data_IF_213655842565
#
_entry.id   IF_213655842565
#
_cell.length_a   1.000
_cell.length_b   1.000
_cell.length_c   1.000
_cell.angle_alpha   90.00
_cell.angle_beta   90.00
_cell.angle_gamma   90.00
#
_symmetry.space_group_name_H-M   'P 1'
#
loop_
_entity.id
_entity.type
_entity.pdbx_description
1 polymer ?
#
# COMPACT_ATOMS: atom_id res chain seq x y z
N UNK A 1 23.21 -56.68 69.95
CA UNK A 1 22.94 -56.39 68.44
C UNK A 1 21.17 -56.86 68.28
N UNK A 2 20.47 -56.03 68.23
CA UNK A 2 19.15 -56.25 67.36
C UNK A 2 19.29 -56.14 65.94
N UNK A 3 18.54 -56.95 65.13
CA UNK A 3 18.31 -57.10 63.08
C UNK A 3 17.30 -56.71 63.85
N UNK A 4 16.77 -55.82 62.78
CA UNK A 4 15.25 -56.07 62.37
C UNK A 4 15.40 -56.85 61.27
N UNK A 5 14.22 -57.64 60.96
CA UNK A 5 14.17 -58.88 60.17
C UNK A 5 13.06 -58.41 58.60
N UNK A 6 12.26 -57.03 58.63
CA UNK A 6 11.32 -57.11 58.09
C UNK A 6 11.32 -56.02 57.14
N UNK A 7 13.26 -55.75 56.28
CA UNK A 7 13.58 -54.87 54.97
C UNK A 7 14.58 -55.57 53.91
N UNK A 8 13.82 -55.64 53.07
CA UNK A 8 14.59 -55.92 52.04
C UNK A 8 16.03 -55.66 52.20
N UNK A 9 17.16 -56.49 51.85
CA UNK A 9 18.37 -55.75 52.01
C UNK A 9 18.91 -54.70 51.21
N UNK A 10 19.39 -53.92 51.55
CA UNK A 10 19.93 -52.65 50.57
C UNK A 10 20.01 -51.36 50.80
N UNK A 11 19.04 -50.82 51.58
CA UNK A 11 18.52 -49.25 51.83
C UNK A 11 19.12 -48.83 53.26
N UNK A 12 20.23 -48.11 53.09
CA UNK A 12 20.98 -47.52 54.00
C UNK A 12 19.72 -46.52 54.82
N UNK A 13 19.33 -46.67 55.97
CA UNK A 13 18.27 -45.27 56.69
C UNK A 13 19.21 -43.96 57.06
N UNK A 14 18.79 -43.39 55.82
CA UNK A 14 19.12 -42.09 55.83
C UNK A 14 18.32 -41.46 56.79
N UNK A 15 18.63 -41.11 58.14
CA UNK A 15 18.08 -40.01 59.09
C UNK A 15 17.55 -39.02 58.12
N UNK A 16 16.38 -38.53 57.96
CA UNK A 16 15.97 -37.38 57.39
C UNK A 16 16.46 -36.22 58.42
N UNK A 17 17.22 -35.27 57.96
CA UNK A 17 17.74 -33.95 58.34
C UNK A 17 16.71 -33.09 57.80
N UNK A 18 15.38 -32.92 58.60
CA UNK A 18 14.93 -32.18 58.09
C UNK A 18 15.81 -30.38 58.38
N UNK A 19 16.28 -30.33 56.85
CA UNK A 19 16.48 -28.58 57.13
C UNK A 19 15.61 -27.67 57.61
N UNK A 20 16.31 -27.05 58.38
CA UNK A 20 15.30 -26.04 59.16
C UNK A 20 14.45 -25.38 57.95
N UNK A 21 13.73 -25.11 57.96
CA UNK A 21 12.38 -24.32 57.18
C UNK A 21 12.42 -23.00 57.16
N UNK A 22 12.99 -22.57 55.96
CA UNK A 22 13.67 -21.37 55.98
C UNK A 22 12.29 -21.12 55.34
N UNK A 23 11.70 -20.16 56.38
CA UNK A 23 10.36 -19.32 55.66
C UNK A 23 10.41 -18.56 54.79
N UNK A 24 10.55 -18.52 53.38
CA UNK A 24 10.11 -17.65 52.65
C UNK A 24 9.78 -16.26 53.02
N UNK A 25 10.16 -15.59 52.61
CA UNK A 25 9.56 -13.90 53.00
C UNK A 25 8.35 -13.47 52.49
N UNK A 26 7.68 -13.61 53.17
CA UNK A 26 6.32 -13.27 53.37
C UNK A 26 6.22 -11.76 52.14
N UNK A 27 5.44 -12.29 51.06
CA UNK A 27 5.33 -10.87 49.94
C UNK A 27 6.44 -11.29 48.82
N UNK A 28 7.02 -12.50 48.93
CA UNK A 28 7.76 -12.76 47.69
C UNK A 28 6.71 -13.13 46.53
N UNK A 29 5.82 -13.33 46.79
CA UNK A 29 4.73 -13.95 45.63
C UNK A 29 3.99 -12.83 45.20
N UNK A 30 3.90 -11.58 46.17
CA UNK A 30 2.81 -10.38 45.48
C UNK A 30 3.58 -10.09 44.90
N UNK A 31 5.49 -9.82 45.26
CA UNK A 31 5.90 -9.17 44.33
C UNK A 31 6.55 -9.61 43.29
N UNK A 32 6.50 -11.25 43.04
CA UNK A 32 6.16 -11.65 41.71
C UNK A 32 5.47 -11.28 40.59
N UNK A 33 3.78 -11.55 41.19
CA UNK A 33 2.55 -10.92 40.42
C UNK A 33 2.67 -9.59 40.05
N UNK A 34 3.18 -9.12 40.82
CA UNK A 34 3.33 -7.84 40.73
C UNK A 34 3.81 -7.36 39.25
N UNK A 35 4.71 -7.79 39.24
CA UNK A 35 6.42 -7.74 38.11
C UNK A 35 5.64 -8.18 36.78
N UNK A 36 5.07 -9.89 37.36
CA UNK A 36 4.14 -10.53 36.07
C UNK A 36 2.98 -9.41 35.72
N UNK A 37 2.23 -8.88 36.86
CA UNK A 37 0.86 -7.99 36.00
C UNK A 37 1.42 -6.79 35.12
N UNK A 38 2.53 -6.03 35.63
CA UNK A 38 3.75 -5.14 34.92
C UNK A 38 3.90 -5.36 33.67
N UNK A 39 4.40 -6.92 33.49
CA UNK A 39 4.97 -7.18 32.19
C UNK A 39 4.09 -7.11 30.94
N UNK A 40 2.93 -8.10 31.77
CA UNK A 40 2.03 -8.36 30.75
C UNK A 40 0.90 -7.02 29.95
N UNK A 41 1.06 -5.81 31.24
CA UNK A 41 0.36 -4.52 31.28
C UNK A 41 1.17 -4.03 29.81
N UNK A 42 2.94 -3.91 30.20
CA UNK A 42 3.58 -3.54 29.06
C UNK A 42 3.43 -4.34 27.74
N UNK A 43 3.35 -5.68 27.78
CA UNK A 43 2.85 -6.21 26.74
C UNK A 43 2.07 -5.91 25.76
N UNK A 44 0.53 -5.47 26.32
CA UNK A 44 -0.25 -5.48 26.03
C UNK A 44 -0.58 -3.86 25.48
N UNK A 45 0.03 -2.70 25.85
CA UNK A 45 0.57 -1.74 25.67
C UNK A 45 1.21 -1.70 24.00
N UNK A 46 2.31 -3.03 24.04
CA UNK A 46 3.23 -2.77 22.71
C UNK A 46 2.60 -3.14 21.91
N UNK A 47 1.86 -4.41 21.95
CA UNK A 47 0.50 -4.74 21.21
C UNK A 47 0.00 -4.16 20.19
N UNK A 48 -0.81 -3.24 21.09
CA UNK A 48 -1.75 -2.17 20.87
C UNK A 48 -0.94 -1.46 19.90
N UNK A 49 -0.01 -0.58 20.51
CA UNK A 49 1.02 0.71 19.62
C UNK A 49 1.28 -0.11 18.51
N UNK A 50 1.64 -1.20 18.09
CA UNK A 50 2.57 -1.97 16.68
C UNK A 50 0.92 -2.22 16.12
N UNK A 51 -0.47 -2.89 16.61
CA UNK A 51 -1.35 -3.18 15.81
C UNK A 51 -1.78 -1.52 14.56
N UNK A 52 -1.40 -0.40 15.56
CA UNK A 52 -1.88 0.78 15.41
C UNK A 52 -1.15 1.00 13.79
N UNK A 53 0.24 1.34 14.32
CA UNK A 53 1.70 1.33 14.17
C UNK A 53 0.94 0.28 12.33
N UNK A 54 0.98 -0.85 12.81
CA UNK A 54 1.03 -1.89 10.95
C UNK A 54 -0.19 -1.29 10.39
N UNK A 55 -1.22 -0.95 10.93
CA UNK A 55 -2.60 -0.60 10.05
C UNK A 55 -2.63 0.87 9.62
N UNK A 56 -2.12 1.68 9.69
CA UNK A 56 -1.05 3.19 9.43
C UNK A 56 -0.10 2.94 8.30
N UNK A 57 0.53 1.80 7.98
CA UNK A 57 1.88 1.55 7.24
C UNK A 57 0.71 1.05 5.61
N UNK A 58 -0.09 0.30 6.14
CA UNK A 58 -0.74 -0.23 4.92
C UNK A 58 -1.55 0.69 4.17
N UNK A 59 -2.62 1.62 5.43
CA UNK A 59 -2.81 2.60 4.49
C UNK A 59 -2.42 3.27 3.94
N UNK A 60 -1.05 4.14 4.32
CA UNK A 60 -0.38 4.40 4.12
C UNK A 60 0.07 4.35 2.23
N UNK A 61 0.80 2.58 2.68
CA UNK A 61 0.97 2.08 1.54
C UNK A 61 0.07 2.00 0.31
N UNK A 62 -1.43 2.12 0.55
CA UNK A 62 -2.35 1.78 0.02
C UNK A 62 -2.80 3.31 -0.99
N UNK A 63 -2.70 4.32 0.19
CA UNK A 63 -2.94 4.99 -0.60
C UNK A 63 -1.54 5.83 -1.24
N UNK A 64 -0.37 5.13 -1.33
CA UNK A 64 0.92 5.43 -2.58
C UNK A 64 0.45 4.52 -3.63
N UNK A 65 0.10 3.46 -3.35
CA UNK A 65 -0.21 3.02 -4.65
C UNK A 65 -1.76 3.53 -5.58
N UNK A 66 -2.41 3.83 -4.93
CA UNK A 66 -3.74 4.74 -5.88
C UNK A 66 -3.44 6.06 -6.07
N UNK A 67 -2.89 6.55 -5.20
CA UNK A 67 -2.49 7.98 -5.78
C UNK A 67 -1.39 8.21 -6.56
N UNK A 68 -0.18 6.96 -6.47
CA UNK A 68 1.19 7.39 -6.86
C UNK A 68 1.88 8.17 -6.14
N UNK A 69 3.27 7.98 -5.88
CA UNK A 69 3.75 9.36 -5.42
C UNK A 69 3.31 10.65 -5.91
N UNK A 70 3.64 12.09 -5.53
CA UNK A 70 2.92 13.33 -6.19
C UNK A 70 3.79 13.52 -7.07
N UNK A 71 4.96 13.08 -7.51
CA UNK A 71 5.54 13.27 -8.65
C UNK A 71 5.47 12.42 -9.99
N UNK A 72 5.07 11.14 -9.93
CA UNK A 72 4.26 10.72 -10.72
C UNK A 72 3.04 10.87 -11.41
N UNK A 73 2.51 11.56 -10.76
CA UNK A 73 1.06 11.87 -10.48
C UNK A 73 0.99 13.39 -11.44
N UNK A 74 2.19 14.37 -11.04
CA UNK A 74 2.41 15.56 -11.73
C UNK A 74 3.09 14.97 -13.14
N UNK A 75 3.68 14.21 -13.23
CA UNK A 75 4.30 13.54 -14.44
C UNK A 75 3.42 13.31 -15.63
N UNK A 76 2.82 12.26 -14.89
CA UNK A 76 1.49 11.62 -15.67
C UNK A 76 0.80 13.23 -16.34
N UNK A 77 0.32 13.94 -15.40
CA UNK A 77 -0.55 15.11 -16.00
C UNK A 77 0.18 15.79 -17.14
N UNK A 78 1.39 16.22 -16.90
CA UNK A 78 2.12 16.78 -18.22
C UNK A 78 2.07 15.81 -19.23
N UNK A 79 2.52 14.75 -19.25
CA UNK A 79 2.32 13.68 -20.43
C UNK A 79 0.68 13.49 -20.99
N UNK A 80 -0.36 13.85 -20.09
CA UNK A 80 -1.49 13.89 -20.41
C UNK A 80 -1.90 15.21 -21.43
N UNK A 81 -1.33 16.51 -20.94
CA UNK A 81 -1.37 17.76 -21.11
C UNK A 81 -0.82 17.83 -22.65
N UNK A 82 0.46 17.12 -22.52
CA UNK A 82 1.00 17.20 -24.38
C UNK A 82 1.15 16.40 -25.34
N UNK A 83 -0.20 15.18 -24.78
CA UNK A 83 -0.90 14.35 -25.58
C UNK A 83 -1.90 15.06 -26.17
N UNK A 84 -2.76 15.99 -25.27
CA UNK A 84 -3.60 16.88 -26.05
C UNK A 84 -3.38 17.71 -27.08
N UNK A 85 -2.07 18.49 -26.58
CA UNK A 85 -1.84 19.40 -27.88
C UNK A 85 -1.31 18.49 -29.26
N UNK A 86 -0.48 17.42 -28.45
CA UNK A 86 -0.12 16.93 -30.29
C UNK A 86 -1.72 16.49 -31.05
N UNK A 87 -2.59 16.06 -30.44
CA UNK A 87 -4.09 15.82 -31.01
C UNK A 87 -4.70 16.86 -31.47
N UNK A 88 -4.74 18.02 -30.86
CA UNK A 88 -5.20 19.58 -31.50
C UNK A 88 -4.71 19.94 -32.26
N UNK A 89 -2.94 19.57 -32.12
CA UNK A 89 -2.13 20.06 -33.85
C UNK A 89 -2.48 19.15 -34.57
N UNK A 90 -2.27 17.75 -34.66
CA UNK A 90 -2.42 16.69 -35.62
C UNK A 90 -4.09 17.37 -36.42
N UNK A 91 -5.16 17.63 -36.01
CA UNK A 91 -6.17 18.10 -35.97
C UNK A 91 -6.29 18.96 -37.00
N UNK A 92 -5.78 20.92 -36.65
CA UNK A 92 -5.28 21.00 -36.91
C UNK A 92 -4.75 20.99 -38.52
N UNK A 93 -3.58 20.30 -38.82
CA UNK A 93 -3.20 19.80 -40.04
C UNK A 93 -3.98 19.22 -40.52
N UNK A 94 -4.71 17.98 -40.08
CA UNK A 94 -5.17 17.37 -40.98
C UNK A 94 -6.41 18.21 -41.51
N UNK A 95 -7.07 19.39 -41.06
CA UNK A 95 -7.98 20.65 -41.37
C UNK A 95 -7.51 20.89 -43.07
N UNK A 96 -6.29 21.60 -42.30
CA UNK A 96 -5.68 22.41 -43.37
C UNK A 96 -5.39 21.24 -44.65
N UNK A 97 -5.00 20.86 -44.65
CA UNK A 97 -4.59 19.27 -45.47
C UNK A 97 -5.78 19.10 -46.09
N UNK A 98 -7.17 18.92 -45.49
CA UNK A 98 -8.16 18.27 -46.35
C UNK A 98 -8.96 19.71 -46.97
N UNK A 99 -8.99 20.97 -46.70
CA UNK A 99 -8.95 21.88 -47.23
C UNK A 99 -8.82 22.19 -48.65
N UNK A 100 -6.96 22.29 -48.32
CA UNK A 100 -6.54 22.42 -49.53
C UNK A 100 -6.47 21.72 -50.71
N UNK A 101 -7.09 19.74 -50.47
CA UNK A 101 -7.17 19.50 -51.16
C UNK A 101 -8.61 19.60 -51.99
N UNK A 102 -9.56 19.78 -51.16
CA UNK A 102 -11.12 20.54 -51.68
C UNK A 102 -10.76 21.20 -52.30
N UNK A 103 -10.17 22.64 -52.60
CA UNK A 103 -9.86 24.00 -52.57
C UNK A 103 -9.25 23.34 -54.06
N UNK A 104 -8.10 22.59 -54.45
CA UNK A 104 -8.33 22.09 -55.33
C UNK A 104 -9.38 21.50 -56.37
N UNK A 105 -9.49 20.50 -55.80
CA UNK A 105 -10.67 19.66 -56.47
C UNK A 105 -12.07 21.09 -56.34
N UNK A 106 -12.17 22.40 -55.58
CA UNK A 106 -13.39 22.89 -56.40
C UNK A 106 -12.37 24.01 -57.59
N UNK A 107 -11.31 24.42 -57.76
CA UNK A 107 -10.51 24.79 -58.54
C UNK A 107 -10.71 24.09 -59.99
N UNK A 108 -10.61 23.08 -59.96
CA UNK A 108 -10.75 22.19 -61.54
C UNK A 108 -12.26 21.70 -61.85
N UNK A 109 -13.15 21.81 -60.62
CA UNK A 109 -14.24 21.58 -61.24
C UNK A 109 -15.38 22.44 -61.85
N UNK A 110 -14.40 24.27 -61.08
CA UNK A 110 -14.99 25.04 -61.86
C UNK A 110 -14.63 26.03 -63.39
N UNK A 111 -13.23 25.56 -63.25
CA UNK A 111 -12.29 25.28 -64.61
C UNK A 111 -13.41 24.28 -66.12
N UNK A 112 -13.73 23.23 -65.28
CA UNK A 112 -14.66 21.98 -66.35
C UNK A 112 -16.47 22.56 -66.68
N UNK A 113 -16.64 23.39 -65.37
CA UNK A 113 -18.24 23.89 -65.70
C UNK A 113 -17.95 25.42 -66.55
N UNK A 114 -17.04 25.82 -66.28
CA UNK A 114 -16.88 27.20 -67.14
C UNK A 114 -16.35 26.68 -68.25
N UNK A 115 -15.59 25.74 -69.08
CA UNK A 115 -15.71 25.17 -70.26
C UNK A 115 -16.94 24.87 -70.61
N UNK A 116 -18.27 24.20 -70.15
CA UNK A 116 -19.40 24.42 -70.41
C UNK A 116 -20.36 25.19 -70.21
N UNK A 117 -19.85 26.52 -69.90
CA UNK A 117 -20.99 27.79 -69.79
C UNK A 117 -21.60 27.34 -68.45
N UNK A 118 -20.88 26.75 -67.73
CA UNK A 118 -22.10 26.92 -66.42
C UNK A 118 -20.92 27.10 -65.12
N UNK A 119 -21.52 27.37 -63.84
CA UNK A 119 -20.75 28.00 -62.78
C UNK A 119 -21.01 27.20 -61.00
N UNK A 120 -20.11 27.08 -60.40
CA UNK A 120 -20.57 26.61 -59.26
C UNK A 120 -21.51 27.87 -58.50
N UNK A 121 -22.62 27.49 -57.66
CA UNK A 121 -23.57 28.30 -57.11
C UNK A 121 -22.37 28.32 -55.15
N UNK A 122 -22.63 29.76 -55.18
CA UNK A 122 -21.65 30.61 -54.15
C UNK A 122 -22.33 30.64 -53.22
N UNK A 123 -22.67 31.07 -51.86
CA UNK A 123 -23.45 31.30 -51.05
C UNK A 123 -22.78 32.64 -50.85
N UNK A 124 -23.47 34.13 -50.96
CA UNK A 124 -23.03 35.35 -50.79
C UNK A 124 -23.51 35.62 -49.56
N UNK A 125 -23.17 35.75 -48.40
CA UNK A 125 -23.45 36.37 -47.27
C UNK A 125 -23.98 38.03 -47.01
#
# INVERSE_FOLDING_TARGET
MPVHFDLPAGIPSQRVYRAPVVKKPSGLNVTRFIAREEELHQARKYTQSNETTASRTLWEEKQNRQTGSGARTQLNKRLDEERELLNKEVLAIRKARLQKYYETCYEDWEKELRARGLALVRNRD
#
